data_IF_554922268460
#
_entry.id   IF_554922268460
#
_cell.length_a   1.000
_cell.length_b   1.000
_cell.length_c   1.000
_cell.angle_alpha   90.00
_cell.angle_beta   90.00
_cell.angle_gamma   90.00
#
_symmetry.space_group_name_H-M   'P 1'
#
loop_
_entity.id
_entity.type
_entity.pdbx_description
1 polymer ?
#
# COMPACT_ATOMS: atom_id res chain seq x y z
N UNK A 1 -20.06 -15.37 -30.51
CA UNK A 1 -19.11 -15.23 -29.48
C UNK A 1 -19.71 -14.71 -28.31
N UNK A 2 -19.15 -15.22 -27.42
CA UNK A 2 -19.92 -14.91 -26.11
C UNK A 2 -19.07 -13.88 -25.18
N UNK A 3 -19.30 -12.31 -25.32
CA UNK A 3 -18.40 -11.31 -24.97
C UNK A 3 -18.40 -12.01 -23.28
N UNK A 4 -17.24 -12.37 -22.72
CA UNK A 4 -17.60 -12.75 -21.25
C UNK A 4 -16.15 -11.51 -20.89
N UNK A 5 -17.21 -10.95 -19.65
CA UNK A 5 -16.65 -9.73 -18.77
C UNK A 5 -15.30 -10.59 -17.97
N UNK A 6 -14.23 -9.88 -17.84
CA UNK A 6 -12.95 -10.20 -17.53
C UNK A 6 -13.62 -9.40 -15.90
N UNK A 7 -13.52 -11.00 -15.13
CA UNK A 7 -13.92 -10.45 -13.21
C UNK A 7 -12.39 -10.42 -13.01
N UNK A 8 -11.65 -9.49 -12.48
CA UNK A 8 -10.57 -9.32 -12.09
C UNK A 8 -10.54 -9.25 -10.44
N UNK A 9 -11.55 -10.01 -9.71
CA UNK A 9 -11.38 -10.08 -8.32
C UNK A 9 -11.12 -11.82 -8.20
N UNK A 10 -10.53 -12.60 -9.48
CA UNK A 10 -10.69 -14.11 -9.16
C UNK A 10 -9.62 -14.63 -8.45
N UNK A 11 -9.51 -15.81 -7.78
CA UNK A 11 -8.25 -16.39 -7.28
C UNK A 11 -7.16 -16.94 -8.26
N UNK A 12 -5.87 -17.09 -8.23
CA UNK A 12 -5.37 -18.12 -9.30
C UNK A 12 -5.72 -19.42 -9.86
N UNK A 13 -6.54 -20.31 -8.87
CA UNK A 13 -7.43 -21.09 -9.34
C UNK A 13 -8.70 -20.84 -10.34
N UNK A 14 -9.47 -19.46 -9.87
CA UNK A 14 -10.82 -19.30 -10.66
C UNK A 14 -9.83 -18.64 -12.07
N UNK A 15 -8.51 -18.32 -12.27
CA UNK A 15 -8.76 -17.53 -13.06
C UNK A 15 -7.92 -18.45 -14.10
N UNK A 16 -6.93 -19.88 -13.77
CA UNK A 16 -7.21 -20.33 -14.02
C UNK A 16 -8.30 -21.43 -14.52
N UNK A 17 -8.95 -21.19 -13.83
CA UNK A 17 -10.23 -22.13 -14.57
C UNK A 17 -11.33 -21.24 -15.99
N UNK A 18 -10.24 -19.67 -15.89
CA UNK A 18 -11.31 -18.84 -16.98
C UNK A 18 -10.35 -19.70 -18.15
N UNK A 19 -8.91 -19.25 -17.49
CA UNK A 19 -8.05 -19.63 -18.83
C UNK A 19 -8.80 -20.42 -19.89
N UNK A 20 -8.81 -22.08 -18.78
CA UNK A 20 -8.37 -23.10 -18.93
C UNK A 20 -10.43 -23.11 -20.04
N UNK A 21 -11.29 -22.62 -19.90
CA UNK A 21 -12.79 -22.78 -20.40
C UNK A 21 -12.65 -21.70 -21.40
N UNK A 22 -11.83 -20.54 -21.36
CA UNK A 22 -11.49 -20.03 -22.83
C UNK A 22 -11.04 -20.40 -23.86
N UNK A 23 -9.96 -21.72 -23.28
CA UNK A 23 -9.05 -22.51 -24.53
C UNK A 23 -9.73 -24.03 -24.21
N UNK A 24 -10.33 -24.66 -24.46
CA UNK A 24 -11.03 -26.10 -24.52
C UNK A 24 -9.68 -26.89 -25.83
N UNK A 25 -8.96 -26.12 -26.21
CA UNK A 25 -7.80 -26.65 -26.72
C UNK A 25 -6.54 -26.83 -26.30
N UNK A 26 -6.47 -26.64 -25.01
CA UNK A 26 -5.15 -26.74 -24.36
C UNK A 26 -4.61 -28.41 -24.20
N UNK A 27 -5.74 -29.37 -24.61
CA UNK A 27 -5.55 -30.82 -24.13
C UNK A 27 -4.77 -31.59 -25.34
N UNK A 28 -4.74 -30.83 -26.33
CA UNK A 28 -4.56 -31.52 -27.65
C UNK A 28 -3.38 -31.41 -28.19
N UNK A 29 -2.44 -30.65 -27.63
CA UNK A 29 -0.70 -30.46 -28.21
C UNK A 29 -1.17 -29.28 -29.19
N UNK A 30 -2.38 -28.54 -29.26
CA UNK A 30 -2.79 -26.80 -30.28
C UNK A 30 -1.90 -25.89 -29.08
N UNK A 31 -1.84 -25.92 -27.82
CA UNK A 31 -1.33 -25.02 -27.30
C UNK A 31 0.00 -24.15 -27.82
N UNK A 32 0.64 -24.48 -28.87
CA UNK A 32 1.92 -24.19 -28.82
C UNK A 32 2.03 -23.50 -30.43
N UNK A 33 0.40 -24.01 -31.26
CA UNK A 33 -0.21 -23.48 -32.00
C UNK A 33 -0.60 -21.99 -32.13
N UNK A 34 -1.19 -21.78 -30.87
CA UNK A 34 -1.65 -20.35 -30.79
C UNK A 34 -1.28 -19.53 -29.69
N UNK A 35 -0.11 -19.93 -29.80
CA UNK A 35 1.17 -18.53 -28.66
C UNK A 35 0.37 -18.36 -27.56
N UNK A 36 -0.66 -18.52 -26.77
CA UNK A 36 -0.73 -18.65 -25.29
C UNK A 36 -0.04 -19.55 -24.46
N UNK A 37 0.60 -18.68 -23.26
CA UNK A 37 0.78 -19.67 -22.47
C UNK A 37 1.08 -19.13 -20.95
N UNK A 38 0.99 -19.33 -19.72
CA UNK A 38 0.83 -19.41 -18.33
C UNK A 38 1.94 -19.74 -17.98
N UNK A 39 2.81 -19.10 -16.60
CA UNK A 39 3.59 -19.77 -16.05
C UNK A 39 3.80 -18.48 -14.77
N UNK A 40 4.44 -19.58 -13.76
CA UNK A 40 4.78 -18.65 -12.47
C UNK A 40 6.41 -18.29 -12.25
N UNK A 41 6.68 -17.01 -11.40
CA UNK A 41 8.04 -16.42 -11.79
C UNK A 41 8.42 -16.51 -10.00
N UNK A 42 8.87 -17.03 -9.87
CA UNK A 42 9.93 -17.17 -8.15
C UNK A 42 10.70 -16.29 -8.08
N UNK A 43 11.09 -15.54 -9.24
CA UNK A 43 12.64 -14.79 -9.18
C UNK A 43 12.24 -13.76 -7.91
N UNK A 44 13.33 -13.57 -7.07
CA UNK A 44 13.66 -12.56 -6.41
C UNK A 44 13.45 -11.08 -6.65
N UNK A 45 12.63 -9.97 -6.50
CA UNK A 45 12.53 -8.73 -6.85
C UNK A 45 13.34 -7.92 -7.39
N UNK A 46 14.64 -8.41 -6.32
CA UNK A 46 15.43 -7.26 -6.49
C UNK A 46 16.60 -7.89 -7.90
N UNK A 47 16.34 -9.06 -8.34
CA UNK A 47 16.79 -9.76 -9.46
C UNK A 47 16.04 -8.88 -10.75
N UNK A 48 16.95 -8.18 -11.60
CA UNK A 48 16.09 -7.99 -13.07
C UNK A 48 16.00 -8.73 -14.19
N UNK A 49 17.27 -9.66 -14.12
CA UNK A 49 17.04 -11.00 -14.92
C UNK A 49 15.85 -11.92 -14.04
N UNK A 50 14.79 -11.99 -14.79
CA UNK A 50 13.72 -12.89 -14.35
C UNK A 50 13.47 -13.98 -15.09
N UNK A 51 13.25 -14.87 -14.86
CA UNK A 51 13.18 -16.27 -15.27
C UNK A 51 11.76 -16.96 -15.11
N UNK A 52 10.95 -17.54 -16.04
CA UNK A 52 9.79 -18.87 -16.02
C UNK A 52 10.07 -19.85 -16.79
N UNK A 53 9.47 -20.90 -16.52
CA UNK A 53 9.11 -22.15 -17.28
C UNK A 53 7.53 -22.17 -17.25
N UNK A 54 7.38 -22.50 -18.97
CA UNK A 54 6.04 -22.91 -18.93
C UNK A 54 5.73 -23.92 -20.17
N UNK A 55 5.30 -24.49 -19.54
CA UNK A 55 5.10 -25.93 -20.29
C UNK A 55 3.94 -25.86 -21.91
N UNK A 56 4.64 -26.82 -22.44
CA UNK A 56 4.61 -26.81 -23.76
C UNK A 56 4.29 -25.45 -24.59
N UNK A 57 5.58 -23.98 -24.43
CA UNK A 57 4.68 -22.96 -25.00
C UNK A 57 6.42 -22.64 -25.70
N UNK A 58 6.22 -22.19 -26.45
CA UNK A 58 7.72 -22.14 -27.56
C UNK A 58 7.24 -20.01 -27.75
N UNK A 59 8.16 -19.34 -27.05
CA UNK A 59 7.96 -17.48 -27.65
C UNK A 59 8.30 -17.25 -28.66
N UNK A 60 7.35 -17.13 -29.72
CA UNK A 60 7.64 -17.05 -31.08
C UNK A 60 7.02 -15.21 -31.14
N UNK A 61 6.98 -14.64 -32.36
CA UNK A 61 6.80 -13.23 -32.59
C UNK A 61 5.01 -13.21 -32.48
N UNK A 62 4.54 -12.40 -32.15
CA UNK A 62 3.24 -12.41 -31.72
C UNK A 62 2.51 -13.48 -30.69
N UNK A 63 3.03 -13.96 -30.37
CA UNK A 63 2.74 -15.14 -29.05
C UNK A 63 2.44 -14.25 -27.64
N UNK A 64 1.29 -14.42 -27.20
CA UNK A 64 0.54 -13.44 -25.99
C UNK A 64 0.50 -14.65 -25.01
N UNK A 65 1.26 -14.55 -23.47
CA UNK A 65 1.28 -15.17 -22.42
C UNK A 65 0.91 -14.41 -21.24
N UNK A 66 0.83 -15.03 -20.20
CA UNK A 66 0.29 -14.54 -18.85
C UNK A 66 1.38 -14.79 -18.20
N UNK A 67 2.33 -14.21 -17.19
CA UNK A 67 3.23 -14.63 -15.71
C UNK A 67 2.38 -13.98 -14.41
N UNK A 68 2.53 -14.94 -13.54
CA UNK A 68 2.39 -14.46 -12.34
C UNK A 68 4.19 -14.42 -11.97
N UNK A 69 3.89 -13.06 -11.01
CA UNK A 69 5.02 -12.92 -10.62
C UNK A 69 4.85 -12.84 -9.35
N UNK A 70 5.47 -13.78 -8.29
CA UNK A 70 5.32 -13.71 -6.91
C UNK A 70 6.01 -12.88 -6.03
N UNK A 71 6.87 -11.65 -6.80
CA UNK A 71 7.73 -11.28 -6.33
C UNK A 71 7.55 -9.64 -7.06
N UNK A 72 7.31 -8.49 -6.20
CA UNK A 72 7.78 -7.24 -6.90
C UNK A 72 8.88 -6.81 -7.22
N UNK A 73 8.90 -6.09 -8.60
CA UNK A 73 9.89 -5.76 -8.91
C UNK A 73 10.68 -4.17 -8.49
N UNK A 74 11.10 -5.00 -8.09
CA UNK A 74 12.34 -3.87 -7.27
C UNK A 74 13.86 -3.72 -7.88
N UNK A 75 14.19 -3.90 -8.85
CA UNK A 75 15.28 -3.76 -9.57
C UNK A 75 14.49 -3.02 -10.90
N UNK A 76 15.42 -1.93 -11.60
CA UNK A 76 14.93 -1.39 -13.06
C UNK A 76 15.10 -2.68 -14.09
N UNK A 77 14.28 -1.99 -14.80
CA UNK A 77 15.11 -2.39 -16.30
C UNK A 77 14.53 -3.89 -16.03
N UNK A 78 13.30 -4.63 -16.36
CA UNK A 78 13.34 -6.09 -15.70
C UNK A 78 13.56 -6.73 -17.26
N UNK A 79 14.20 -8.28 -17.50
CA UNK A 79 13.71 -8.66 -18.43
C UNK A 79 13.14 -10.33 -17.92
N UNK A 80 12.90 -10.61 -18.84
CA UNK A 80 12.26 -12.40 -18.59
C UNK A 80 12.72 -13.31 -19.78
N UNK A 81 13.51 -14.33 -19.60
CA UNK A 81 13.69 -15.72 -20.07
C UNK A 81 12.81 -16.37 -19.91
N UNK A 82 12.46 -16.73 -21.10
CA UNK A 82 10.85 -17.93 -20.61
C UNK A 82 11.95 -19.18 -21.82
N UNK A 83 11.71 -20.57 -20.67
CA UNK A 83 11.98 -21.54 -21.26
C UNK A 83 13.38 -21.76 -21.19
N UNK A 84 14.32 -20.98 -20.80
CA UNK A 84 15.90 -20.95 -21.06
C UNK A 84 15.95 -20.20 -22.04
N UNK A 85 15.27 -19.47 -22.64
CA UNK A 85 15.52 -18.97 -24.05
C UNK A 85 16.01 -17.40 -23.71
N UNK A 86 16.96 -16.56 -24.72
CA UNK A 86 17.06 -15.30 -24.15
C UNK A 86 16.44 -14.50 -23.26
N UNK A 87 16.81 -13.71 -22.72
CA UNK A 87 16.28 -12.90 -22.13
C UNK A 87 15.30 -11.74 -22.84
N UNK A 88 14.03 -11.22 -22.85
CA UNK A 88 14.09 -10.00 -23.06
C UNK A 88 13.28 -9.05 -22.35
N UNK A 89 13.36 -7.64 -22.72
CA UNK A 89 12.94 -6.46 -21.56
C UNK A 89 11.58 -6.51 -21.86
N UNK A 90 11.18 -6.44 -20.61
CA UNK A 90 9.72 -6.43 -20.24
C UNK A 90 9.28 -4.72 -20.45
N UNK A 91 8.28 -4.42 -21.14
CA UNK A 91 7.87 -3.27 -21.80
C UNK A 91 6.67 -2.57 -21.37
N UNK A 92 6.32 -1.30 -21.14
CA UNK A 92 5.48 -1.27 -20.67
C UNK A 92 4.85 -0.07 -21.35
N UNK A 93 4.08 0.38 -22.31
CA UNK A 93 3.45 1.25 -23.16
C UNK A 93 5.00 1.79 -24.01
N UNK A 94 5.57 0.65 -24.61
CA UNK A 94 7.09 0.61 -25.28
C UNK A 94 8.24 1.58 -24.44
N UNK A 95 7.66 1.87 -23.06
CA UNK A 95 9.28 1.93 -22.41
C UNK A 95 9.47 1.11 -21.42
N UNK A 96 10.88 0.71 -20.96
CA UNK A 96 11.25 -0.09 -20.06
C UNK A 96 10.01 0.34 -18.67
N UNK A 97 10.43 -1.12 -17.72
CA UNK A 97 8.80 -1.48 -16.83
C UNK A 97 9.49 -0.30 -15.90
N UNK A 98 8.63 0.14 -15.47
CA UNK A 98 9.14 1.17 -14.11
C UNK A 98 9.27 0.18 -12.79
N UNK A 99 10.14 0.33 -11.89
CA UNK A 99 9.94 -0.31 -10.57
C UNK A 99 8.50 0.15 -9.57
N UNK A 100 8.68 -0.95 -8.94
CA UNK A 100 6.86 -0.49 -8.57
C UNK A 100 6.09 -0.66 -8.76
N UNK A 101 5.59 -0.89 -10.49
CA UNK A 101 4.55 -0.91 -10.93
C UNK A 101 4.21 -2.73 -10.81
N UNK A 102 5.18 -3.30 -10.62
CA UNK A 102 4.82 -4.84 -10.36
C UNK A 102 4.95 -5.75 -8.81
N UNK A 103 3.33 -5.94 -8.05
CA UNK A 103 3.58 -6.42 -6.75
C UNK A 103 3.84 -7.38 -6.89
N UNK A 104 3.91 -7.91 -5.55
CA UNK A 104 3.53 -9.87 -4.74
C UNK A 104 2.60 -9.99 -5.42
N UNK A 105 2.68 -10.94 -6.48
CA UNK A 105 1.38 -11.90 -6.93
C UNK A 105 0.73 -11.18 -8.20
N UNK A 106 1.40 -10.28 -8.55
CA UNK A 106 0.95 -9.56 -10.36
C UNK A 106 0.93 -10.44 -11.25
N UNK A 107 0.04 -10.52 -12.04
CA UNK A 107 0.02 -11.54 -13.27
C UNK A 107 0.13 -10.30 -14.19
N UNK A 108 0.99 -10.50 -15.21
CA UNK A 108 1.49 -9.38 -16.53
C UNK A 108 1.04 -10.88 -17.84
N UNK A 109 0.08 -9.73 -18.29
CA UNK A 109 -0.03 -10.46 -19.35
C UNK A 109 0.26 -9.77 -20.96
N UNK A 110 1.68 -10.47 -21.66
CA UNK A 110 2.54 -9.50 -22.44
C UNK A 110 2.33 -9.96 -23.86
N UNK A 111 2.72 -9.85 -24.93
CA UNK A 111 2.52 -9.76 -26.01
C UNK A 111 4.38 -9.68 -26.67
N UNK A 112 4.99 -10.93 -26.97
CA UNK A 112 6.50 -11.00 -27.87
C UNK A 112 6.68 -10.16 -29.21
N UNK A 113 6.70 -8.44 -29.27
CA UNK A 113 6.62 -8.09 -30.94
C UNK A 113 7.94 -8.83 -31.87
N UNK A 114 8.75 -10.06 -31.21
CA UNK A 114 10.02 -10.58 -31.90
C UNK A 114 11.42 -10.21 -31.26
N UNK A 115 11.16 -8.89 -30.17
CA UNK A 115 12.24 -8.09 -29.45
C UNK A 115 12.55 -8.19 -28.22
N UNK A 116 10.88 -7.40 -27.71
CA UNK A 116 10.61 -7.30 -26.43
C UNK A 116 9.01 -7.95 -25.87
N UNK A 117 9.41 -7.91 -24.81
CA UNK A 117 7.57 -8.39 -24.12
C UNK A 117 6.79 -6.99 -23.24
N UNK A 118 5.99 -6.67 -24.69
CA UNK A 118 5.47 -5.23 -24.01
C UNK A 118 4.26 -5.96 -23.47
N UNK A 119 3.55 -5.40 -22.58
CA UNK A 119 2.80 -5.72 -21.62
C UNK A 119 1.48 -4.89 -21.79
N UNK A 120 0.30 -5.69 -21.87
CA UNK A 120 -0.96 -5.22 -22.56
C UNK A 120 -1.83 -5.09 -21.29
N UNK A 121 -1.81 -6.11 -20.67
CA UNK A 121 -1.93 -5.91 -18.90
C UNK A 121 -1.58 -6.50 -17.61
N UNK A 122 -2.28 -5.83 -16.80
CA UNK A 122 -1.56 -5.98 -15.29
C UNK A 122 -2.57 -6.35 -14.72
N UNK A 123 -2.76 -7.69 -14.42
CA UNK A 123 -3.36 -8.69 -13.09
C UNK A 123 -3.09 -8.24 -11.86
N UNK A 124 -3.31 -7.64 -10.74
CA UNK A 124 -2.77 -7.56 -9.70
C UNK A 124 -3.82 -8.57 -9.00
N UNK A 125 -3.13 -9.49 -8.28
CA UNK A 125 -3.78 -10.47 -7.50
C UNK A 125 -3.22 -9.95 -5.95
N UNK A 126 -4.15 -8.83 -5.64
CA UNK A 126 -4.11 -8.59 -4.37
C UNK A 126 -4.94 -9.71 -3.79
N UNK A 127 -4.56 -10.18 -2.67
CA UNK A 127 -5.11 -10.83 -2.15
C UNK A 127 -6.13 -9.47 -1.36
N UNK A 128 -7.54 -9.93 -1.30
CA UNK A 128 -8.37 -8.77 -1.09
C UNK A 128 -7.88 -8.53 0.88
N UNK A 129 -7.51 -7.39 0.62
CA UNK A 129 -6.58 -6.34 1.86
C UNK A 129 -7.45 -7.00 2.74
N UNK A 130 -6.96 -7.64 4.35
CA UNK A 130 -7.54 -8.46 5.20
C UNK A 130 -8.67 -6.94 5.93
N UNK A 131 -9.96 -7.89 6.09
CA UNK A 131 -10.95 -6.34 6.52
C UNK A 131 -10.48 -5.92 7.66
N UNK A 132 -10.87 -4.65 7.34
CA UNK A 132 -10.46 -3.11 7.56
C UNK A 132 -8.89 -2.50 7.19
N UNK A 133 -8.76 -3.04 6.12
CA UNK A 133 -7.45 -2.42 5.31
C UNK A 133 -7.60 -2.39 4.27
N UNK A 134 -7.15 -1.20 3.44
CA UNK A 134 -7.08 -0.98 1.98
C UNK A 134 -5.50 -1.31 1.44
N UNK A 135 -5.49 -1.59 0.47
CA UNK A 135 -4.24 -1.74 -0.19
C UNK A 135 -4.31 -0.67 -1.51
N UNK A 136 -3.42 -0.03 -1.59
CA UNK A 136 -3.66 1.18 -2.31
C UNK A 136 -1.73 1.02 -3.20
N UNK A 137 -1.77 -0.05 -3.24
CA UNK A 137 -0.72 -0.68 -4.44
C UNK A 137 0.61 -0.03 -4.42
N UNK A 138 0.82 0.83 -3.03
CA UNK A 138 2.28 1.67 -3.15
C UNK A 138 3.17 0.61 -3.37
N UNK A 139 4.60 1.55 -3.36
CA UNK A 139 5.52 0.76 -4.06
C UNK A 139 6.47 -0.06 -2.60
N UNK A 140 6.00 0.07 -1.19
CA UNK A 140 6.13 -0.68 -0.19
C UNK A 140 5.40 -1.73 -0.06
N UNK A 141 4.39 -1.54 -0.48
CA UNK A 141 3.54 -3.01 -0.35
C UNK A 141 2.55 -2.62 0.64
N UNK A 142 2.73 -1.51 1.48
CA UNK A 142 1.93 -1.58 2.80
C UNK A 142 0.42 -1.55 3.01
N UNK A 143 -0.33 -2.06 3.44
CA UNK A 143 -1.79 -1.85 3.85
C UNK A 143 -2.08 -1.06 4.84
N UNK A 144 -3.18 -0.35 4.59
CA UNK A 144 -3.02 1.35 4.99
C UNK A 144 -4.55 0.79 5.87
N UNK A 145 -4.76 0.82 6.95
CA UNK A 145 -5.97 1.00 7.99
C UNK A 145 -7.13 1.90 7.39
N UNK A 146 -8.32 0.82 7.19
CA UNK A 146 -9.37 2.16 6.80
C UNK A 146 -9.55 3.69 8.29
N UNK A 147 -9.60 2.87 9.32
CA UNK A 147 -9.87 3.94 10.13
C UNK A 147 -8.66 4.13 11.29
N UNK A 148 -8.76 4.95 11.90
CA UNK A 148 -8.17 5.30 13.00
C UNK A 148 -7.97 4.59 14.20
N UNK A 149 -7.15 4.51 14.69
CA UNK A 149 -6.84 4.21 16.31
C UNK A 149 -7.68 4.00 16.66
N UNK A 150 -8.82 3.00 17.55
CA UNK A 150 -9.63 3.08 18.40
C UNK A 150 -10.98 3.89 17.56
N UNK A 151 -10.83 4.16 16.60
CA UNK A 151 -12.09 4.38 15.83
C UNK A 151 -12.86 2.63 15.35
N UNK A 152 -14.15 2.55 14.87
CA UNK A 152 -15.25 1.48 14.27
C UNK A 152 -14.79 1.69 12.66
N UNK A 153 -15.31 3.53 12.65
CA UNK A 153 -15.48 3.60 10.75
C UNK A 153 -14.50 4.22 10.67
N UNK A 154 -14.15 4.75 9.00
CA UNK A 154 -13.74 5.68 8.23
C UNK A 154 -13.47 6.91 8.63
N UNK A 155 -14.56 7.57 9.11
CA UNK A 155 -15.08 8.85 9.79
C UNK A 155 -14.79 9.26 11.16
N UNK A 156 -14.63 8.26 11.39
CA UNK A 156 -14.41 8.64 13.45
C UNK A 156 -13.36 8.87 13.56
N UNK A 157 -13.14 10.40 14.37
CA UNK A 157 -11.37 10.41 14.42
C UNK A 157 -10.80 9.57 15.57
N UNK A 158 -11.52 8.60 16.10
CA UNK A 158 -10.47 7.50 17.21
C UNK A 158 -9.75 8.43 17.93
N UNK A 159 -9.00 7.72 18.83
CA UNK A 159 -8.12 8.27 19.83
C UNK A 159 -6.95 9.23 20.15
N UNK A 160 -6.71 10.12 20.75
CA UNK A 160 -5.66 11.31 20.89
C UNK A 160 -4.86 10.61 21.42
N UNK A 161 -3.16 10.54 21.08
CA UNK A 161 -2.23 9.76 21.78
C UNK A 161 -0.91 10.97 21.62
N UNK A 162 -0.24 10.78 23.05
CA UNK A 162 1.22 11.97 22.58
C UNK A 162 2.34 11.02 22.45
N UNK A 163 3.61 11.47 21.29
CA UNK A 163 4.35 10.69 21.11
C UNK A 163 4.42 9.49 21.44
N UNK A 164 5.18 8.15 21.44
CA UNK A 164 5.17 6.97 22.18
C UNK A 164 4.56 7.07 23.66
N UNK A 165 3.38 7.23 24.10
CA UNK A 165 2.44 6.84 24.72
C UNK A 165 1.71 6.03 24.39
N UNK A 166 1.38 4.53 24.44
CA UNK A 166 0.39 3.44 23.71
C UNK A 166 -0.92 4.04 24.83
N UNK A 167 -1.13 4.54 25.36
CA UNK A 167 -2.55 4.88 26.13
C UNK A 167 -3.06 6.09 25.31
N UNK A 168 -4.20 5.73 24.49
CA UNK A 168 -4.86 6.67 24.25
C UNK A 168 -6.21 7.38 24.68
N UNK A 169 -6.64 8.47 24.70
CA UNK A 169 -7.59 9.49 24.84
C UNK A 169 -8.63 9.53 23.95
N UNK A 170 -9.85 8.90 24.29
CA UNK A 170 -10.79 9.33 23.87
C UNK A 170 -11.41 11.17 23.92
N UNK A 171 -11.83 11.78 22.67
CA UNK A 171 -12.52 12.79 23.18
C UNK A 171 -13.52 13.06 24.16
N UNK A 172 -13.52 14.28 24.92
CA UNK A 172 -13.73 14.82 26.03
C UNK A 172 -13.05 13.88 27.52
N UNK A 173 -12.38 13.08 27.43
CA UNK A 173 -11.48 12.44 28.22
C UNK A 173 -11.59 13.00 29.55
N UNK A 174 -10.98 14.27 29.12
CA UNK A 174 -10.48 15.07 30.43
C UNK A 174 -8.82 14.98 30.64
N UNK A 175 -8.43 13.89 28.99
CA UNK A 175 -7.11 14.04 29.69
C UNK A 175 -6.22 15.28 29.62
N UNK A 176 -5.16 15.35 30.32
CA UNK A 176 -4.21 16.33 29.72
C UNK A 176 -2.92 16.37 29.09
N UNK A 177 -3.02 16.63 27.77
CA UNK A 177 -1.55 16.72 26.98
C UNK A 177 -0.65 17.51 27.33
N UNK A 178 -0.34 18.28 28.48
CA UNK A 178 0.99 19.06 28.67
C UNK A 178 2.19 18.55 28.73
N UNK A 179 3.30 19.29 29.59
CA UNK A 179 4.66 18.91 29.35
C UNK A 179 4.64 18.00 30.53
N UNK A 180 4.22 18.15 31.58
CA UNK A 180 3.98 17.46 33.21
C UNK A 180 3.82 15.99 32.91
N UNK A 181 2.53 16.38 32.14
CA UNK A 181 1.78 14.82 32.08
C UNK A 181 3.00 13.91 31.35
N UNK A 182 3.20 14.44 30.06
CA UNK A 182 3.91 13.72 29.13
C UNK A 182 4.90 12.97 29.35
N UNK A 183 5.82 14.06 30.56
CA UNK A 183 6.96 13.48 30.89
C UNK A 183 7.82 12.57 31.55
N UNK A 184 6.29 11.91 32.37
CA UNK A 184 6.11 10.79 33.20
C UNK A 184 5.77 9.54 32.21
N UNK A 185 5.74 9.42 30.70
CA UNK A 185 5.14 8.74 29.99
C UNK A 185 6.89 7.99 29.36
N UNK A 186 6.80 6.71 29.54
CA UNK A 186 7.56 6.13 28.86
C UNK A 186 7.92 7.07 26.89
N UNK A 187 7.10 7.29 26.73
CA UNK A 187 7.26 7.93 24.98
C UNK A 187 8.13 9.24 25.72
N UNK A 188 8.36 9.93 26.73
CA UNK A 188 9.19 11.03 26.85
C UNK A 188 11.06 10.64 27.15
N UNK A 189 10.80 9.47 27.22
CA UNK A 189 12.67 8.44 27.54
C UNK A 189 12.74 8.59 25.92
N UNK A 190 12.08 7.92 25.04
CA UNK A 190 12.18 8.11 23.45
C UNK A 190 13.47 9.21 22.81
N UNK A 191 14.87 8.33 22.50
CA UNK A 191 15.82 9.13 21.67
C UNK A 191 15.79 8.71 20.18
N UNK A 192 15.55 8.02 19.65
CA UNK A 192 15.12 7.55 18.20
C UNK A 192 13.69 7.58 17.63
N UNK A 193 13.59 6.77 16.96
CA UNK A 193 12.26 6.11 15.93
C UNK A 193 11.42 5.08 16.90
N UNK A 194 10.20 5.89 17.21
CA UNK A 194 8.86 4.73 17.75
C UNK A 194 9.56 2.81 16.91
N UNK A 195 10.22 1.96 18.20
CA UNK A 195 10.32 0.79 17.26
C UNK A 195 8.77 0.46 17.60
N UNK A 196 8.31 -1.07 16.75
CA UNK A 196 7.64 -1.73 16.48
C UNK A 196 7.52 -2.79 17.65
N UNK A 197 7.20 -2.42 19.17
CA UNK A 197 6.39 -2.63 19.71
C UNK A 197 5.66 -2.44 20.63
N UNK A 198 4.89 -3.63 21.67
CA UNK A 198 3.97 -2.59 22.50
C UNK A 198 4.51 -1.60 23.29
N UNK A 199 5.14 -1.26 23.74
CA UNK A 199 5.82 -0.83 24.78
C UNK A 199 5.70 1.08 24.67
N UNK A 200 5.77 1.11 23.02
CA UNK A 200 6.08 2.92 22.58
C UNK A 200 5.15 2.95 20.96
N UNK A 201 4.79 1.93 20.38
CA UNK A 201 3.96 2.20 18.88
C UNK A 201 2.56 1.81 19.40
N UNK A 202 1.96 2.90 19.59
CA UNK A 202 0.60 3.14 19.70
C UNK A 202 -0.43 2.17 19.03
N UNK A 203 -0.12 2.14 17.85
CA UNK A 203 -0.92 1.63 16.85
C UNK A 203 -0.71 -0.48 17.28
N UNK A 204 0.63 -0.42 17.64
CA UNK A 204 1.03 -2.45 17.65
C UNK A 204 0.04 -2.33 19.26
N UNK A 205 0.24 -1.70 20.37
CA UNK A 205 -0.42 -1.66 21.23
C UNK A 205 -1.55 -1.84 21.35
N UNK A 206 -2.54 -0.92 20.33
CA UNK A 206 -3.81 -0.70 20.08
C UNK A 206 -4.34 -2.38 19.61
N UNK A 207 -3.91 -2.50 18.53
CA UNK A 207 -4.28 -3.02 17.26
C UNK A 207 -4.17 -4.62 17.14
N UNK A 208 -2.40 -4.70 18.16
CA UNK A 208 -1.82 -5.89 17.54
C UNK A 208 -0.80 -6.02 16.72
N UNK A 209 -0.29 -7.41 16.71
CA UNK A 209 0.36 -7.47 15.47
C UNK A 209 -0.64 -7.68 14.19
N UNK A 210 0.31 -7.78 13.28
CA UNK A 210 1.20 -6.98 12.35
C UNK A 210 0.97 -5.34 12.09
N UNK A 211 0.05 -4.95 12.88
CA UNK A 211 0.00 -3.38 12.69
C UNK A 211 1.22 -2.58 13.20
N UNK A 212 1.09 -1.55 12.92
CA UNK A 212 1.95 -0.26 13.38
C UNK A 212 1.95 1.10 13.06
N UNK A 213 2.53 2.08 13.68
CA UNK A 213 2.47 3.44 12.97
C UNK A 213 3.33 3.27 11.86
N UNK A 214 2.91 4.34 10.79
CA UNK A 214 4.15 4.31 10.20
C UNK A 214 5.06 5.15 10.08
N UNK A 215 6.00 5.43 9.32
CA UNK A 215 7.00 6.74 9.00
C UNK A 215 6.83 7.55 8.58
N UNK A 216 7.43 8.45 8.78
CA UNK A 216 7.29 9.78 8.05
C UNK A 216 7.61 9.53 6.32
N UNK A 217 8.69 8.86 5.75
CA UNK A 217 8.73 7.84 4.66
C UNK A 217 7.56 7.52 3.92
N UNK A 218 6.93 6.61 4.74
CA UNK A 218 5.69 5.58 4.46
C UNK A 218 4.67 6.58 3.93
N UNK A 219 4.62 8.20 5.24
CA UNK A 219 3.55 9.31 4.22
C UNK A 219 3.49 10.03 2.91
N UNK A 220 5.35 10.05 2.95
CA UNK A 220 5.83 10.62 1.72
C UNK A 220 5.36 10.08 0.86
N UNK A 221 5.13 8.65 0.56
CA UNK A 221 4.63 7.56 -0.19
C UNK A 221 3.55 7.46 -0.89
N UNK A 222 2.60 7.45 0.62
CA UNK A 222 0.79 7.74 0.44
C UNK A 222 0.92 9.14 -0.30
N UNK A 223 1.71 10.24 0.17
CA UNK A 223 1.32 11.57 -0.66
C UNK A 223 1.83 11.50 -2.25
N UNK A 224 2.81 10.81 -2.48
CA UNK A 224 3.67 11.04 -3.82
C UNK A 224 2.66 10.04 -4.62
N UNK A 225 1.80 9.01 -4.37
CA UNK A 225 1.51 8.30 -5.24
C UNK A 225 -0.08 7.92 -5.18
N UNK A 226 -0.46 8.96 -4.47
CA UNK A 226 -1.88 9.08 -4.46
C UNK A 226 -2.43 10.66 -4.60
N UNK A 227 -3.36 10.87 -5.63
CA UNK A 227 -4.36 12.33 -5.64
C UNK A 227 -4.93 12.21 -4.01
N UNK A 228 -4.79 13.62 -3.76
CA UNK A 228 -5.31 13.65 -2.56
C UNK A 228 -6.58 15.15 -2.84
N UNK A 229 -7.71 15.09 -2.32
CA UNK A 229 -8.37 16.20 -2.09
C UNK A 229 -9.13 16.02 -0.43
N UNK A 230 -9.75 17.65 -0.32
CA UNK A 230 -10.22 18.01 1.31
C UNK A 230 -11.94 17.46 0.49
N UNK A 231 -12.33 16.54 1.55
CA UNK A 231 -13.54 16.37 1.11
C UNK A 231 -14.49 16.05 2.74
N UNK A 232 -15.60 16.17 2.00
CA UNK A 232 -16.83 15.79 3.34
C UNK A 232 -17.50 14.24 3.20
N UNK A 233 -16.67 13.32 4.33
CA UNK A 233 -17.90 11.70 4.42
C UNK A 233 -18.50 11.64 5.28
N UNK A 234 -19.57 11.08 5.45
CA UNK A 234 -20.48 11.31 6.22
C UNK A 234 -20.47 12.46 7.56
N UNK A 235 -20.72 13.45 6.69
CA UNK A 235 -20.87 14.83 7.60
C UNK A 235 -19.04 14.99 8.58
N UNK A 236 -18.15 14.37 7.74
CA UNK A 236 -16.82 14.55 8.91
C UNK A 236 -15.86 15.40 7.85
N UNK A 237 -15.33 16.37 7.57
CA UNK A 237 -14.75 16.81 6.90
C UNK A 237 -12.87 16.05 7.09
N UNK A 238 -12.03 16.26 5.74
CA UNK A 238 -10.91 15.54 5.85
C UNK A 238 -10.65 15.30 4.61
N UNK A 239 -9.65 14.59 4.08
CA UNK A 239 -9.20 14.28 3.11
C UNK A 239 -9.05 12.48 2.19
N UNK A 240 -9.50 12.34 1.64
CA UNK A 240 -9.46 11.08 0.64
C UNK A 240 -8.03 11.38 -0.04
N UNK A 241 -7.13 10.21 -0.07
CA UNK A 241 -6.14 9.41 -0.84
C UNK A 241 -6.89 8.91 -1.75
N UNK A 242 -6.63 8.76 -2.64
CA UNK A 242 -6.78 7.82 -3.92
C UNK A 242 -5.70 7.51 -4.87
N UNK A 243 -5.33 5.92 -4.61
CA UNK A 243 -4.09 5.74 -5.43
C UNK A 243 -4.17 5.79 -6.90
N UNK A 244 -2.83 6.17 -7.12
CA UNK A 244 -2.85 6.44 -9.22
C UNK A 244 -2.13 5.08 -9.76
N UNK A 245 -2.32 4.18 -8.62
CA UNK A 245 -2.07 2.75 -9.28
C UNK A 245 -3.24 2.07 -9.25
N UNK A 246 -3.97 1.82 -8.19
CA UNK A 246 -5.08 0.99 -8.50
C UNK A 246 -6.21 1.47 -8.25
N UNK A 247 -6.31 2.79 -7.89
CA UNK A 247 -7.81 3.26 -7.87
C UNK A 247 -8.36 3.11 -6.21
N UNK A 248 -7.91 2.66 -5.69
CA UNK A 248 -8.66 2.53 -4.21
C UNK A 248 -8.42 3.48 -3.44
N UNK A 249 -8.93 4.15 -2.61
CA UNK A 249 -8.86 4.96 -1.85
C UNK A 249 -9.04 5.02 -0.39
N UNK A 250 -8.36 6.03 0.28
CA UNK A 250 -8.70 5.84 2.13
C UNK A 250 -9.16 7.43 2.27
N UNK A 251 -9.52 7.58 3.57
CA UNK A 251 -10.27 8.69 3.83
C UNK A 251 -9.33 8.85 5.73
N UNK A 252 -9.15 10.31 5.85
CA UNK A 252 -8.41 10.65 7.00
C UNK A 252 -9.07 11.66 7.33
N UNK A 253 -9.73 11.95 8.50
CA UNK A 253 -10.70 12.53 9.32
C UNK A 253 -9.82 13.96 9.51
N UNK A 254 -9.96 15.13 9.35
CA UNK A 254 -9.64 16.07 9.76
C UNK A 254 -10.01 16.67 11.22
N UNK A 255 -9.27 15.49 12.54
CA UNK A 255 -9.43 15.09 13.60
C UNK A 255 -8.95 16.51 14.68
N UNK A 256 -8.25 17.30 14.27
CA UNK A 256 -7.29 18.17 14.84
C UNK A 256 -6.73 17.67 15.66
N UNK A 257 -6.19 18.55 16.95
CA UNK A 257 -5.21 17.91 17.76
C UNK A 257 -5.59 18.79 19.55
N UNK A 258 -5.18 17.97 20.44
CA UNK A 258 -5.25 18.46 21.94
C UNK A 258 -4.02 18.75 22.29
N UNK A 259 -3.95 20.24 23.20
CA UNK A 259 -2.87 20.98 23.87
C UNK A 259 -3.68 20.85 24.87
N UNK A 260 -3.03 20.38 25.86
CA UNK A 260 -3.53 20.21 27.37
C UNK A 260 -5.15 19.77 27.30
N UNK A 261 -5.67 20.09 27.62
CA UNK A 261 -7.11 19.33 27.89
C UNK A 261 -8.05 20.58 26.55
N UNK A 262 -7.59 21.05 26.03
CA UNK A 262 -8.37 21.81 24.73
C UNK A 262 -7.68 20.99 23.31
N UNK A 263 -9.05 20.94 23.00
CA UNK A 263 -9.64 19.74 21.81
C UNK A 263 -9.64 21.62 20.68
N UNK A 264 -8.00 21.52 19.34
CA UNK A 264 -8.34 22.49 18.22
C UNK A 264 -8.38 22.39 17.19
N UNK A 265 -8.53 22.93 16.00
CA UNK A 265 -7.94 22.85 14.51
C UNK A 265 -9.41 21.41 14.10
N UNK A 266 -10.43 20.59 14.76
CA UNK A 266 -11.27 19.24 14.35
C UNK A 266 -11.74 20.26 13.13
N UNK A 267 -12.03 19.44 12.13
CA UNK A 267 -12.61 19.76 11.25
C UNK A 267 -11.78 20.83 9.59
N UNK A 268 -10.67 21.14 10.29
CA UNK A 268 -9.93 22.04 9.72
C UNK A 268 -8.56 21.09 9.65
N UNK A 269 -8.17 20.59 9.97
CA UNK A 269 -6.46 20.12 10.07
C UNK A 269 -6.66 18.98 10.35
N UNK A 270 -6.13 17.71 9.69
CA UNK A 270 -5.86 16.38 10.38
C UNK A 270 -4.14 16.55 10.70
N UNK A 271 -3.72 15.78 11.74
CA UNK A 271 -2.73 15.85 12.39
C UNK A 271 -2.54 14.40 13.10
N UNK A 272 -1.31 13.61 11.96
CA UNK A 272 -1.23 11.48 12.21
C UNK A 272 -0.10 11.95 13.05
N UNK A 273 0.06 10.96 13.79
CA UNK A 273 1.65 10.98 14.47
C UNK A 273 2.42 9.52 13.49
N UNK A 274 3.93 10.09 12.95
CA UNK A 274 4.54 8.96 12.60
C UNK A 274 5.15 8.00 13.26
N UNK A 275 6.12 7.27 13.63
CA UNK A 275 7.22 6.68 13.98
C UNK A 275 8.32 7.60 14.02
N UNK A 276 8.38 8.29 12.85
CA UNK A 276 10.23 9.29 13.04
C UNK A 276 10.35 10.11 13.96
N UNK A 277 11.36 10.10 14.90
CA UNK A 277 11.92 11.06 15.68
C UNK A 277 12.28 12.24 15.10
N UNK A 278 12.40 13.43 15.64
CA UNK A 278 12.65 14.15 15.09
C UNK A 278 14.00 14.79 15.80
N UNK A 279 13.38 15.13 17.75
CA UNK A 279 14.63 15.27 18.33
C UNK A 279 13.91 15.45 19.75
N UNK A 280 14.46 15.75 20.51
CA UNK A 280 14.12 15.26 22.52
C UNK A 280 12.90 16.23 22.54
N UNK A 281 12.29 16.50 22.23
CA UNK A 281 10.74 17.71 22.25
C UNK A 281 9.73 17.83 20.82
N UNK A 282 10.20 16.97 19.78
CA UNK A 282 9.44 17.02 18.86
C UNK A 282 9.85 15.58 18.00
N UNK A 283 8.80 15.33 17.01
CA UNK A 283 8.38 13.49 16.58
C UNK A 283 7.32 14.50 14.96
N UNK A 284 7.87 13.72 14.18
CA UNK A 284 7.48 14.09 12.28
C UNK A 284 5.85 13.27 12.58
N UNK A 285 5.05 14.09 12.14
CA UNK A 285 3.72 13.73 11.58
C UNK A 285 3.57 14.39 10.14
N UNK A 286 2.60 13.82 9.79
CA UNK A 286 1.74 14.12 8.79
C UNK A 286 0.83 15.18 9.03
N UNK A 287 0.66 16.71 8.49
CA UNK A 287 -0.21 17.54 8.57
C UNK A 287 -0.59 17.73 7.02
N UNK A 288 -2.20 17.77 7.09
CA UNK A 288 -3.12 18.45 6.20
C UNK A 288 -4.50 19.18 6.46
N UNK A 289 -4.78 19.94 5.35
CA UNK A 289 -5.99 21.12 5.73
C UNK A 289 -6.36 20.92 4.14
N UNK A 290 -7.72 22.18 3.84
CA UNK A 290 -8.21 22.44 2.89
C UNK A 290 -7.21 22.61 1.44
N UNK A 291 -5.93 23.36 1.76
CA UNK A 291 -5.18 23.91 0.95
C UNK A 291 -4.22 22.97 1.00
N UNK A 292 -3.07 22.25 1.82
CA UNK A 292 -2.18 21.49 2.02
C UNK A 292 -1.98 20.42 2.80
N UNK A 293 -1.01 19.20 2.00
CA UNK A 293 -0.81 18.10 2.98
C UNK A 293 0.89 18.18 2.76
N UNK A 294 1.29 17.78 4.33
CA UNK A 294 3.00 17.82 4.22
C UNK A 294 3.12 16.83 5.33
N UNK A 295 3.78 15.37 4.65
CA UNK A 295 4.04 14.31 5.85
C UNK A 295 5.12 14.54 6.41
N UNK A 296 5.98 15.54 6.08
CA UNK A 296 7.37 15.75 6.82
C UNK A 296 7.43 16.82 8.19
N UNK A 297 6.44 17.26 8.86
CA UNK A 297 6.13 18.49 9.77
C UNK A 297 6.53 17.94 10.95
N UNK A 298 7.08 18.81 11.91
CA UNK A 298 7.56 17.92 13.42
C UNK A 298 6.75 18.88 14.08
N UNK A 299 6.16 18.38 15.22
CA UNK A 299 5.87 19.06 16.47
C UNK A 299 6.13 18.61 17.38
N UNK A 300 5.33 18.87 19.05
CA UNK A 300 5.84 18.74 20.03
C UNK A 300 5.15 17.54 20.64
N UNK A 301 6.12 16.36 20.81
CA UNK A 301 5.38 15.01 21.56
C UNK A 301 4.22 14.76 22.38
N UNK A 302 4.56 16.24 23.50
CA UNK A 302 3.51 16.26 24.08
C UNK A 302 2.05 16.12 23.19
N UNK A 303 1.57 16.57 22.57
CA UNK A 303 0.15 17.08 21.89
C UNK A 303 -0.31 15.94 21.55
N UNK A 304 -1.85 15.49 21.59
CA UNK A 304 -2.80 14.38 21.45
C UNK A 304 -3.06 14.96 20.02
N UNK A 305 -2.47 13.79 18.94
CA UNK A 305 -2.28 13.66 17.42
C UNK A 305 -3.35 12.34 17.50
N UNK A 306 -4.24 11.96 16.68
CA UNK A 306 -4.37 10.55 16.13
C UNK A 306 -3.33 9.71 15.37
N UNK A 307 -3.88 8.49 15.37
CA UNK A 307 -3.22 8.02 14.83
C UNK A 307 -3.92 7.04 13.20
N UNK A 308 -3.26 6.38 12.22
CA UNK A 308 -3.35 5.38 11.40
C UNK A 308 -2.55 4.56 11.21
N UNK A 309 -2.52 3.71 11.72
CA UNK A 309 -1.86 2.35 12.10
C UNK A 309 -1.47 1.36 10.06
N UNK A 310 -0.54 0.96 9.52
CA UNK A 310 -0.07 0.18 8.61
C UNK A 310 0.32 -0.94 9.31
N UNK A 311 0.48 -2.09 8.00
CA UNK A 311 0.74 -3.40 7.89
C UNK A 311 1.70 -4.19 7.29
#
# INVERSE_FOLDING_TARGET
>A
MATGTFDITQTDAQLQAILNKMWPLTNTGDAATLGFGYGVCSTAGATAAKTVSITNFVLTPSSVFAVLFQNAFTASSPTLAVNGGAAKAIKLFGNAMPMGKVHNNTILVMVYDGTNLNVIDILSQTAAAPTGFVDLALPSGLLWCEHNVGASTPYEHGLYFSWGNVTGHAEGSGYDFSDAVYAETDGAALTGNIPTNNTYDMARHNMGAPCRLPTSGEFQELVNNCTSEWTDEDGVAGRRFTSNINGNSIFFPASGNYNGTTLSNRGSYGLYWSSTYHSASNARYLLFNSSEVNPTYDFNRRYGFTVRAVQ
#
